data_IF_452192995343
#
_entry.id   IF_452192995343
#
_cell.length_a   1.000
_cell.length_b   1.000
_cell.length_c   1.000
_cell.angle_alpha   90.00
_cell.angle_beta   90.00
_cell.angle_gamma   90.00
#
_symmetry.space_group_name_H-M   'P 1'
#
loop_
_entity.id
_entity.type
_entity.pdbx_description
1 polymer ?
#
# COMPACT_ATOMS: atom_id res chain seq x y z
N UNK A 1 21.87 11.88 -45.92
CA UNK A 1 22.08 12.44 -44.64
C UNK A 1 22.60 11.68 -43.12
N UNK A 2 22.73 10.87 -42.70
CA UNK A 2 23.28 9.87 -41.73
C UNK A 2 23.21 10.63 -40.71
N UNK A 3 22.61 10.99 -39.49
CA UNK A 3 22.11 11.35 -38.20
C UNK A 3 23.47 10.88 -37.31
N UNK A 4 23.92 11.74 -36.94
CA UNK A 4 24.97 11.60 -35.82
C UNK A 4 24.66 10.85 -35.04
N UNK A 5 25.70 9.95 -34.33
CA UNK A 5 25.48 9.72 -32.86
C UNK A 5 24.43 9.95 -32.04
N UNK A 6 24.83 11.02 -31.54
CA UNK A 6 24.05 12.52 -30.50
C UNK A 6 22.58 12.38 -30.65
N UNK A 7 22.43 12.73 -32.22
CA UNK A 7 21.44 12.91 -32.88
C UNK A 7 20.13 11.59 -32.80
N UNK A 8 20.98 10.78 -33.56
CA UNK A 8 20.27 9.40 -33.07
C UNK A 8 19.73 8.82 -31.83
N UNK A 9 20.66 9.70 -30.40
CA UNK A 9 20.20 9.23 -29.11
C UNK A 9 19.26 10.10 -28.50
N UNK A 10 19.42 11.48 -29.06
CA UNK A 10 18.16 12.36 -28.59
C UNK A 10 16.88 11.93 -29.51
N UNK A 11 16.95 11.71 -30.55
CA UNK A 11 15.68 11.28 -30.81
C UNK A 11 14.92 9.88 -30.46
N UNK A 12 15.94 8.91 -29.99
CA UNK A 12 15.32 7.78 -29.24
C UNK A 12 14.76 8.59 -27.91
N UNK A 13 15.55 9.29 -27.09
CA UNK A 13 14.76 9.75 -25.91
C UNK A 13 13.42 10.51 -26.49
N UNK A 14 13.47 11.44 -27.31
CA UNK A 14 12.21 11.61 -27.49
C UNK A 14 11.18 10.64 -27.91
N UNK A 15 11.45 10.01 -28.59
CA UNK A 15 10.44 9.24 -28.88
C UNK A 15 10.14 8.36 -27.76
N UNK A 16 10.96 7.76 -26.91
CA UNK A 16 10.69 7.18 -25.81
C UNK A 16 9.20 8.11 -24.78
N UNK A 17 10.15 9.29 -24.19
CA UNK A 17 9.20 9.91 -23.48
C UNK A 17 7.65 10.27 -24.15
N UNK A 18 7.90 10.33 -25.24
CA UNK A 18 6.34 10.43 -25.74
C UNK A 18 5.65 9.33 -25.91
N UNK A 19 6.39 8.08 -26.16
CA UNK A 19 5.43 7.04 -25.60
C UNK A 19 5.34 6.70 -24.52
N UNK A 20 6.14 6.75 -23.48
CA UNK A 20 5.35 6.79 -22.36
C UNK A 20 4.52 7.69 -21.90
N UNK A 21 4.57 9.38 -21.86
CA UNK A 21 3.26 10.24 -22.19
C UNK A 21 1.97 9.74 -22.48
N UNK A 22 2.53 8.83 -23.53
CA UNK A 22 0.89 8.15 -24.14
C UNK A 22 0.35 6.84 -23.48
N UNK A 23 1.06 6.59 -23.15
CA UNK A 23 1.04 5.00 -21.85
C UNK A 23 0.17 6.15 -20.84
N UNK A 24 0.78 6.70 -20.00
CA UNK A 24 0.49 7.61 -19.15
C UNK A 24 -1.01 7.93 -19.30
N UNK A 25 -1.07 8.51 -20.38
CA UNK A 25 -2.64 9.39 -21.17
C UNK A 25 -3.75 8.39 -21.05
N UNK A 26 -3.40 7.00 -21.81
CA UNK A 26 -3.84 6.11 -21.87
C UNK A 26 -4.69 5.08 -20.59
N UNK A 27 -3.87 4.94 -19.73
CA UNK A 27 -4.19 4.37 -18.18
C UNK A 27 -4.73 5.51 -17.37
N UNK A 28 -4.63 6.99 -17.50
CA UNK A 28 -5.64 7.98 -16.76
C UNK A 28 -7.24 8.09 -17.39
N UNK A 29 -7.00 7.81 -18.91
CA UNK A 29 -8.11 7.49 -19.50
C UNK A 29 -9.37 6.42 -19.84
N UNK A 30 -8.38 5.16 -19.39
CA UNK A 30 -9.12 3.90 -19.27
C UNK A 30 -10.48 3.09 -18.65
N UNK A 31 -11.17 2.78 -18.50
CA UNK A 31 -12.03 2.29 -18.11
C UNK A 31 -11.36 1.32 -17.18
N UNK A 32 -11.82 1.24 -15.46
CA UNK A 32 -10.91 0.24 -14.60
C UNK A 32 -11.59 -1.30 -15.30
N UNK A 33 -10.93 -2.22 -15.27
CA UNK A 33 -11.37 -3.65 -15.57
C UNK A 33 -11.75 -3.82 -14.66
N UNK A 34 -13.30 -4.64 -13.98
CA UNK A 34 -13.46 -5.24 -12.83
C UNK A 34 -12.72 -7.08 -12.80
N UNK A 35 -12.14 -7.12 -11.77
CA UNK A 35 -11.53 -8.52 -11.23
C UNK A 35 -11.04 -8.65 -10.00
N UNK A 36 -11.03 -9.68 -9.65
CA UNK A 36 -10.32 -10.48 -8.39
C UNK A 36 -9.65 -9.93 -7.56
N UNK A 37 -10.27 -9.43 -6.29
CA UNK A 37 -8.83 -8.61 -5.46
C UNK A 37 -7.89 -9.86 -5.71
N UNK A 38 -7.69 -11.39 -5.53
CA UNK A 38 -6.47 -11.89 -5.79
C UNK A 38 -5.71 -11.83 -6.86
N UNK A 39 -6.54 -12.02 -7.87
CA UNK A 39 -5.55 -11.81 -9.19
C UNK A 39 -4.70 -10.73 -9.37
N UNK A 40 -5.12 -9.95 -8.53
CA UNK A 40 -4.39 -8.60 -8.61
C UNK A 40 -2.91 -8.70 -8.10
N UNK A 41 -3.14 -9.21 -6.83
CA UNK A 41 -1.82 -9.14 -5.56
C UNK A 41 -0.60 -9.87 -5.70
N UNK A 42 0.80 -8.79 -6.14
CA UNK A 42 1.34 -9.71 -6.50
C UNK A 42 2.15 -11.00 -5.37
N UNK A 43 2.63 -11.85 -5.66
CA UNK A 43 3.49 -12.61 -4.75
C UNK A 43 4.56 -13.67 -4.94
N UNK A 44 5.42 -13.26 -4.91
CA UNK A 44 6.58 -12.00 -3.80
C UNK A 44 6.19 -10.46 -4.61
N UNK A 45 5.99 -9.66 -3.58
CA UNK A 45 5.82 -8.40 -4.02
C UNK A 45 5.83 -6.89 -2.85
N UNK A 46 5.19 -6.11 -3.40
CA UNK A 46 5.08 -4.84 -2.54
C UNK A 46 3.96 -4.53 -3.12
N UNK A 47 2.94 -3.92 -2.15
CA UNK A 47 1.87 -3.23 -2.42
C UNK A 47 1.39 -2.40 -1.16
N UNK A 48 0.73 -0.97 -2.13
CA UNK A 48 0.51 -0.20 -1.57
C UNK A 48 -0.38 0.43 -1.16
N UNK A 49 -1.30 0.02 0.12
CA UNK A 49 -2.60 0.70 0.25
C UNK A 49 -2.74 2.31 1.12
N UNK A 50 -3.43 3.07 -0.22
CA UNK A 50 -4.02 4.11 0.23
C UNK A 50 -5.01 4.91 0.20
N UNK A 51 -5.56 5.86 1.01
CA UNK A 51 -6.91 6.59 1.16
C UNK A 51 -6.92 7.18 2.26
N UNK A 52 -8.52 7.68 2.68
CA UNK A 52 -8.78 8.22 3.63
C UNK A 52 -9.22 8.09 4.88
N UNK A 53 -9.05 8.41 6.29
CA UNK A 53 -9.58 7.88 7.52
C UNK A 53 -10.28 7.08 7.13
N UNK A 54 -10.98 5.95 7.94
CA UNK A 54 -11.73 4.73 7.93
C UNK A 54 -12.65 3.96 7.08
N UNK A 55 -11.66 4.04 6.05
CA UNK A 55 -12.08 3.67 4.30
C UNK A 55 -12.15 2.22 4.00
N UNK A 56 -11.09 1.52 5.38
CA UNK A 56 -11.39 0.50 5.43
C UNK A 56 -10.06 -0.39 4.86
N UNK A 57 -8.72 0.05 5.21
CA UNK A 57 -7.43 0.09 4.61
C UNK A 57 -6.75 -1.34 5.50
N UNK A 58 -6.79 -0.78 6.49
CA UNK A 58 -6.71 -1.62 7.42
C UNK A 58 -7.27 -3.46 7.11
N UNK A 59 -8.46 -3.04 7.16
CA UNK A 59 -8.83 -4.24 6.90
C UNK A 59 -8.92 -5.00 5.60
N UNK A 60 -9.12 -4.36 4.20
CA UNK A 60 -8.46 -4.55 3.41
C UNK A 60 -7.25 -5.31 3.09
N UNK A 61 -6.36 -4.86 4.23
CA UNK A 61 -4.63 -5.59 4.20
C UNK A 61 -4.84 -7.10 4.78
N UNK A 62 -5.77 -7.14 6.14
CA UNK A 62 -6.17 -8.62 6.58
C UNK A 62 -6.50 -9.22 5.59
N UNK A 63 -7.32 -8.78 4.64
CA UNK A 63 -8.36 -9.63 3.91
C UNK A 63 -7.32 -10.24 3.07
N UNK A 64 -6.54 -9.45 2.10
CA UNK A 64 -4.96 -10.31 1.18
C UNK A 64 -4.46 -11.10 2.09
N UNK A 65 -4.08 -10.81 3.59
CA UNK A 65 -3.57 -11.71 4.27
C UNK A 65 -3.89 -12.89 4.53
N UNK A 66 -5.33 -13.24 4.81
CA UNK A 66 -6.27 -13.93 5.18
C UNK A 66 -6.50 -14.92 3.66
N UNK A 67 -6.57 -14.67 2.36
CA UNK A 67 -6.94 -15.12 1.31
C UNK A 67 -5.52 -15.80 0.98
N UNK A 68 -3.92 -14.80 1.27
CA UNK A 68 -2.93 -15.57 0.83
C UNK A 68 -2.33 -16.66 1.76
N UNK A 69 -3.25 -16.50 3.13
CA UNK A 69 -2.64 -17.96 4.07
C UNK A 69 -4.11 -18.89 3.57
N UNK A 70 -4.84 -18.79 3.41
CA UNK A 70 -5.88 -20.12 2.93
C UNK A 70 -5.30 -20.55 1.31
N UNK A 71 -5.34 -19.57 0.71
CA UNK A 71 -4.77 -20.46 -1.18
C UNK A 71 -3.88 -20.70 -0.95
N UNK A 72 -2.51 -20.13 -0.04
CA UNK A 72 -0.66 -20.73 -0.47
C UNK A 72 -0.20 -21.17 1.48
N UNK A 73 -0.84 -20.84 1.99
CA UNK A 73 -0.64 -21.63 3.68
C UNK A 73 0.77 -20.73 4.16
N UNK A 74 0.39 -18.98 3.74
CA UNK A 74 1.44 -18.09 4.01
C UNK A 74 1.04 -17.39 5.77
N UNK A 75 2.51 -17.32 6.36
CA UNK A 75 1.84 -17.15 7.93
C UNK A 75 1.94 -15.53 7.68
N UNK A 76 1.30 -14.59 8.12
CA UNK A 76 0.83 -13.18 8.42
C UNK A 76 1.87 -12.73 9.57
N UNK A 77 2.32 -11.66 9.90
CA UNK A 77 3.29 -10.51 10.45
C UNK A 77 2.20 -9.36 10.49
N UNK A 78 2.06 -8.76 10.80
CA UNK A 78 1.36 -7.61 11.55
C UNK A 78 2.51 -6.59 12.24
N UNK A 79 3.04 -5.94 11.21
CA UNK A 79 4.34 -4.73 12.16
C UNK A 79 3.39 -3.32 12.26
N UNK A 80 4.07 -3.44 13.78
CA UNK A 80 3.33 -2.29 14.22
C UNK A 80 4.61 -1.36 15.32
N UNK A 81 5.41 -0.38 14.61
CA UNK A 81 6.65 -0.16 15.40
C UNK A 81 6.22 0.00 16.84
N UNK A 82 5.09 1.07 16.87
CA UNK A 82 5.08 1.74 18.38
C UNK A 82 4.00 1.65 18.87
N UNK A 83 3.71 0.15 19.02
CA UNK A 83 2.78 -0.30 19.63
C UNK A 83 3.44 -0.65 21.08
N UNK A 84 2.71 -0.45 22.14
CA UNK A 84 3.22 -1.08 23.53
C UNK A 84 2.81 -2.75 23.99
N UNK A 85 3.64 -3.09 24.69
CA UNK A 85 3.28 -4.86 25.22
C UNK A 85 2.16 -5.06 25.70
N UNK A 86 1.43 -4.18 26.19
CA UNK A 86 0.18 -4.52 26.32
C UNK A 86 -0.56 -4.61 25.38
N UNK A 87 -1.24 -4.12 24.50
CA UNK A 87 -1.95 -3.52 23.30
C UNK A 87 -1.45 -4.65 22.21
N UNK A 88 -0.15 -5.27 22.41
CA UNK A 88 0.34 -6.60 21.32
C UNK A 88 -0.07 -7.36 21.57
N UNK A 89 0.32 -8.15 22.88
CA UNK A 89 -0.70 -9.11 23.68
C UNK A 89 -1.69 -9.24 24.10
N UNK A 90 -2.56 -8.30 23.41
CA UNK A 90 -4.39 -8.16 23.53
C UNK A 90 -4.77 -8.60 22.18
N UNK A 91 -3.94 -7.88 21.09
CA UNK A 91 -3.67 -8.01 19.87
C UNK A 91 -3.91 -9.63 19.65
N UNK A 92 -2.55 -9.77 19.96
CA UNK A 92 -1.98 -11.58 19.48
C UNK A 92 -3.58 -12.61 20.00
N UNK A 93 -4.14 -12.33 20.78
CA UNK A 93 -5.14 -13.04 21.41
C UNK A 93 -6.18 -12.99 20.94
N UNK A 94 -6.49 -12.31 20.00
CA UNK A 94 -7.70 -11.93 18.85
C UNK A 94 -7.23 -12.24 17.80
N UNK A 95 -6.52 -11.86 17.19
CA UNK A 95 -5.65 -12.68 15.66
C UNK A 95 -5.72 -14.26 15.72
N UNK A 96 -5.49 -14.42 13.87
CA UNK A 96 -5.75 -15.76 14.09
C UNK A 96 -4.25 -16.55 14.34
N UNK A 97 -3.74 -17.94 15.31
CA UNK A 97 -2.75 -18.15 15.18
C UNK A 97 -1.56 -18.29 14.45
N UNK A 98 -1.83 -18.17 13.09
CA UNK A 98 -0.97 -17.85 11.63
C UNK A 98 -0.63 -16.92 11.33
N UNK A 99 -1.66 -15.44 12.13
CA UNK A 99 -0.59 -14.18 12.09
C UNK A 99 -0.36 -13.63 13.43
N UNK A 100 1.07 -13.22 13.33
CA UNK A 100 1.92 -12.35 14.37
C UNK A 100 2.28 -11.18 14.46
N UNK A 101 1.50 -10.33 15.80
CA UNK A 101 1.88 -9.04 16.06
C UNK A 101 3.63 -8.82 16.28
N UNK A 102 4.19 -7.87 15.25
CA UNK A 102 5.49 -7.37 15.60
C UNK A 102 5.94 -5.93 16.03
N UNK A 103 6.89 -5.70 16.97
CA UNK A 103 7.55 -4.42 16.88
C UNK A 103 8.85 -4.34 16.02
N UNK A 104 9.52 -5.20 15.56
CA UNK A 104 10.96 -5.01 15.32
C UNK A 104 10.55 -5.89 13.79
N UNK A 105 11.69 -5.30 12.58
CA UNK A 105 11.54 -5.26 11.51
C UNK A 105 12.89 -7.16 11.49
N UNK A 106 13.44 -7.32 12.67
CA UNK A 106 14.26 -8.12 12.51
C UNK A 106 13.58 -9.97 12.48
N UNK A 107 11.89 -9.39 13.30
CA UNK A 107 11.36 -10.55 13.53
C UNK A 107 10.12 -10.94 11.85
N UNK A 108 10.71 -10.26 11.04
CA UNK A 108 9.55 -10.35 9.86
C UNK A 108 10.42 -12.00 9.25
N UNK A 109 9.41 -12.86 9.17
CA UNK A 109 9.95 -14.05 8.37
C UNK A 109 10.06 -14.00 6.64
N UNK A 110 10.82 -15.49 6.41
CA UNK A 110 10.37 -15.02 4.53
C UNK A 110 9.25 -16.12 4.29
N UNK A 111 8.93 -16.16 3.03
CA UNK A 111 7.70 -17.02 2.93
C UNK A 111 6.30 -16.54 3.78
N UNK A 112 5.72 -14.83 3.90
CA UNK A 112 5.37 -14.52 4.58
C UNK A 112 4.91 -12.72 4.57
N UNK A 113 3.38 -13.17 4.65
CA UNK A 113 2.49 -11.82 4.20
C UNK A 113 2.92 -10.63 5.87
N UNK A 114 3.59 -9.56 5.35
CA UNK A 114 4.34 -9.04 6.41
C UNK A 114 2.58 -7.35 6.10
N UNK A 115 1.70 -7.16 6.87
CA UNK A 115 0.97 -5.68 7.12
C UNK A 115 1.64 -4.68 8.11
N UNK A 116 2.14 -3.91 7.24
CA UNK A 116 2.85 -2.45 7.51
C UNK A 116 1.85 -1.51 8.05
N UNK A 117 1.00 -1.48 9.01
CA UNK A 117 0.65 -0.70 9.59
C UNK A 117 1.17 0.48 10.15
N UNK A 118 0.07 2.03 10.40
CA UNK A 118 0.87 3.15 9.70
C UNK A 118 2.16 3.22 9.60
N UNK A 119 2.84 2.74 8.20
CA UNK A 119 3.71 2.85 7.39
C UNK A 119 4.55 4.52 7.63
N UNK A 120 3.21 5.47 7.77
CA UNK A 120 3.29 6.79 7.63
C UNK A 120 3.83 7.17 8.96
N UNK A 121 4.04 6.68 9.62
CA UNK A 121 4.26 7.42 11.28
C UNK A 121 6.33 7.12 11.10
N UNK A 122 6.56 6.27 10.70
CA UNK A 122 7.91 5.07 10.99
C UNK A 122 8.86 5.45 9.57
N UNK A 123 8.35 5.41 8.59
CA UNK A 123 8.83 5.30 7.37
C UNK A 123 8.29 6.99 6.97
N UNK A 124 8.82 8.16 7.90
CA UNK A 124 8.51 9.41 7.41
C UNK A 124 9.79 9.64 6.08
N UNK A 125 8.84 10.43 5.01
CA UNK A 125 9.87 10.87 4.14
C UNK A 125 11.40 11.96 4.20
N UNK A 126 10.97 12.53 5.75
CA UNK A 126 11.74 13.62 6.40
C UNK A 126 12.43 12.92 7.12
N UNK A 127 12.74 11.68 7.46
CA UNK A 127 14.04 10.65 8.37
C UNK A 127 14.70 9.87 6.67
N UNK A 128 14.97 10.53 5.71
CA UNK A 128 15.46 9.21 4.78
C UNK A 128 16.61 8.77 5.06
N UNK A 129 17.70 9.57 5.99
CA UNK A 129 18.82 9.11 6.10
C UNK A 129 18.92 8.71 7.66
N UNK A 130 17.66 8.44 8.37
CA UNK A 130 17.93 7.36 9.46
C UNK A 130 17.91 6.25 9.42
N UNK A 131 18.45 5.05 10.32
CA UNK A 131 19.21 3.60 10.03
C UNK A 131 17.57 2.78 9.88
N UNK A 132 16.53 3.40 10.40
CA UNK A 132 15.03 3.16 10.31
C UNK A 132 14.32 2.85 8.61
N UNK A 133 15.33 3.82 7.75
CA UNK A 133 15.18 3.98 6.36
C UNK A 133 15.83 3.06 5.51
N UNK A 134 17.12 3.14 5.74
CA UNK A 134 17.95 2.44 5.10
C UNK A 134 17.87 0.78 5.45
N UNK A 135 17.91 0.60 7.01
CA UNK A 135 16.87 -0.73 7.09
C UNK A 135 15.52 -1.10 6.04
N UNK A 136 14.56 -0.18 6.09
CA UNK A 136 13.79 -0.63 5.11
C UNK A 136 14.05 -0.71 3.92
N UNK A 137 15.04 -0.08 3.23
CA UNK A 137 15.34 -0.01 1.86
C UNK A 137 16.02 -1.62 1.36
N UNK A 138 16.56 -2.03 2.34
CA UNK A 138 17.66 -2.94 2.07
C UNK A 138 16.56 -4.64 2.21
N UNK A 139 15.67 -4.16 3.28
CA UNK A 139 14.53 -4.82 2.96
C UNK A 139 14.06 -5.37 2.01
N UNK A 140 13.24 -3.83 1.14
CA UNK A 140 12.54 -4.29 -0.11
C UNK A 140 13.15 -4.51 -0.97
N UNK A 141 14.18 -4.28 -1.03
CA UNK A 141 15.60 -4.78 -2.17
C UNK A 141 15.73 -6.16 -2.06
N UNK A 142 15.48 -7.06 -0.86
CA UNK A 142 15.52 -8.28 -0.68
C UNK A 142 14.34 -9.46 -0.86
N UNK A 143 12.75 -8.18 -0.69
CA UNK A 143 11.67 -8.86 -0.31
C UNK A 143 11.20 -10.11 -1.37
N UNK A 144 11.63 -9.91 -2.24
CA UNK A 144 11.67 -11.16 -3.65
C UNK A 144 12.16 -12.42 -3.39
N UNK A 145 13.67 -12.26 -2.76
CA UNK A 145 14.36 -13.46 -2.62
C UNK A 145 13.84 -14.14 -1.28
N UNK A 146 13.23 -13.18 0.01
CA UNK A 146 12.61 -13.78 0.76
C UNK A 146 11.35 -13.99 0.72
N UNK A 147 10.84 -14.24 -0.53
CA UNK A 147 9.36 -14.96 -1.07
C UNK A 147 7.92 -14.02 -0.16
N UNK A 148 8.26 -12.65 0.05
CA UNK A 148 7.58 -11.50 0.98
C UNK A 148 6.80 -11.17 0.39
N UNK A 149 5.02 -10.81 0.24
CA UNK A 149 4.16 -9.64 0.11
C UNK A 149 4.13 -8.95 1.46
N UNK A 150 4.84 -7.41 0.99
CA UNK A 150 4.71 -6.57 1.84
C UNK A 150 3.48 -5.02 1.58
N UNK A 151 2.35 -5.68 2.09
CA UNK A 151 1.49 -4.52 2.58
C UNK A 151 1.47 -2.98 3.72
N UNK A 152 2.23 -2.15 2.74
CA UNK A 152 2.44 -0.98 3.35
C UNK A 152 1.08 -0.26 3.24
N UNK A 153 0.51 -0.09 4.01
CA UNK A 153 -0.73 1.39 5.06
C UNK A 153 -0.52 2.30 5.08
N UNK A 154 -0.97 3.68 4.07
CA UNK A 154 -0.70 4.41 4.18
C UNK A 154 -2.13 5.57 3.84
N UNK A 155 -1.89 6.86 4.44
CA UNK A 155 -2.91 8.10 4.05
C UNK A 155 -2.81 8.93 2.35
N UNK A 156 -1.57 9.09 2.47
CA UNK A 156 -0.44 9.61 1.26
C UNK A 156 0.71 8.95 0.61
N UNK A 157 1.21 8.82 -0.45
CA UNK A 157 2.19 8.60 -0.44
C UNK A 157 3.46 9.20 0.03
N UNK A 158 3.41 10.77 -0.18
CA UNK A 158 4.45 11.33 0.47
C UNK A 158 4.82 11.88 1.98
N UNK A 159 3.79 11.00 2.76
CA UNK A 159 3.81 10.61 3.92
C UNK A 159 5.13 9.17 3.95
N UNK A 160 5.39 8.64 2.73
CA UNK A 160 6.63 7.33 3.09
C UNK A 160 7.96 7.97 2.05
N UNK A 161 8.82 7.14 2.47
CA UNK A 161 10.31 7.20 2.21
C UNK A 161 10.06 7.07 0.41
N UNK A 162 10.79 7.75 -0.60
CA UNK A 162 10.52 7.32 -1.93
C UNK A 162 10.76 6.34 -2.25
N UNK A 163 11.87 5.63 -1.98
CA UNK A 163 12.67 4.35 -2.10
C UNK A 163 11.15 3.07 -1.89
N UNK A 164 10.38 3.29 -0.70
CA UNK A 164 8.90 2.34 -1.06
C UNK A 164 8.34 2.75 -2.17
N UNK A 165 8.02 4.34 -2.33
CA UNK A 165 6.86 4.24 -3.28
C UNK A 165 7.62 3.54 -5.07
N UNK A 166 8.87 4.15 -5.07
CA UNK A 166 9.57 3.34 -6.23
C UNK A 166 9.59 1.54 -6.33
N UNK A 167 9.68 1.05 -5.63
CA UNK A 167 9.51 -0.49 -5.07
C UNK A 167 7.92 -0.86 -5.29
N UNK A 168 6.85 -0.17 -5.66
CA UNK A 168 5.49 -0.97 -5.46
C UNK A 168 5.17 -1.35 -6.84
N UNK A 169 4.60 -2.88 -6.36
CA UNK A 169 3.92 -3.36 -7.69
C UNK A 169 3.05 -2.95 -8.26
N UNK A 170 1.85 -2.88 -6.88
CA UNK A 170 0.28 -2.63 -6.97
C UNK A 170 0.71 -1.28 -5.87
N UNK A 171 -0.77 0.17 -6.63
CA UNK A 171 -1.35 0.44 -5.78
C UNK A 171 -2.95 0.41 -5.40
N UNK A 172 -3.08 0.39 -4.41
CA UNK A 172 -4.67 0.09 -3.99
C UNK A 172 -5.11 1.29 -3.39
N UNK A 173 -6.37 2.00 -3.62
CA UNK A 173 -6.50 3.07 -3.36
C UNK A 173 -8.07 2.68 -2.59
N UNK A 174 -8.27 3.29 -1.78
CA UNK A 174 -9.58 3.23 -1.12
C UNK A 174 -10.27 4.63 -1.18
N UNK A 175 -11.56 5.01 -0.58
CA UNK A 175 -11.62 6.14 -1.35
C UNK A 175 -10.85 7.25 -0.74
N UNK A 176 -10.37 7.99 -1.38
CA UNK A 176 -9.49 9.37 -1.13
C UNK A 176 -10.50 10.44 -0.76
N UNK A 177 -9.98 11.42 -0.51
CA UNK A 177 -11.36 12.74 -0.52
C UNK A 177 -10.17 13.93 -1.43
N UNK A 178 -10.82 14.78 -1.95
CA UNK A 178 -10.30 15.98 -2.74
C UNK A 178 -8.80 16.34 -1.88
N UNK A 179 -8.97 16.30 -0.76
CA UNK A 179 -7.71 16.89 -0.13
C UNK A 179 -6.30 15.94 -0.49
N UNK A 180 -6.49 15.04 -0.69
CA UNK A 180 -5.71 13.67 -1.21
C UNK A 180 -5.01 14.13 -2.57
N UNK A 181 -5.85 14.25 -3.30
CA UNK A 181 -5.33 14.96 -4.71
C UNK A 181 -4.93 16.17 -4.50
N UNK A 182 -4.75 17.22 -3.83
CA UNK A 182 -4.10 18.46 -3.49
C UNK A 182 -2.84 18.46 -2.86
N UNK A 183 -3.06 17.33 -1.83
CA UNK A 183 -1.76 17.48 -0.84
C UNK A 183 -0.72 16.20 -1.67
N UNK A 184 -1.21 15.09 -2.22
CA UNK A 184 -0.30 14.26 -2.81
C UNK A 184 0.84 14.86 -3.16
N UNK A 185 2.21 13.53 -4.27
CA UNK A 185 3.54 14.00 -4.94
C UNK A 185 2.32 14.42 -5.98
N UNK A 186 3.38 15.07 -6.95
CA UNK A 186 3.05 15.26 -8.29
C UNK A 186 2.96 14.04 -9.20
N UNK A 187 4.23 13.28 -8.84
CA UNK A 187 3.49 12.31 -9.78
C UNK A 187 2.33 11.03 -9.57
N UNK A 188 1.53 11.23 -8.42
CA UNK A 188 0.58 10.74 -8.15
C UNK A 188 -0.56 10.92 -7.80
N UNK A 189 -0.48 12.57 -8.24
CA UNK A 189 -1.66 13.61 -7.97
C UNK A 189 -2.67 13.11 -9.15
N UNK A 190 -2.72 13.09 -10.30
CA UNK A 190 -3.09 12.60 -11.30
C UNK A 190 -3.89 10.62 -11.46
N UNK A 191 -3.17 10.14 -10.53
CA UNK A 191 -3.59 8.72 -10.50
C UNK A 191 -4.98 8.64 -8.57
N UNK A 192 -4.32 9.93 -8.06
CA UNK A 192 -5.27 9.63 -6.56
C UNK A 192 -7.06 10.45 -7.34
N UNK A 193 -6.42 11.53 -8.34
CA UNK A 193 -7.73 12.54 -9.21
C UNK A 193 -8.55 10.97 -9.71
N UNK A 194 -7.92 10.22 -10.48
CA UNK A 194 -8.79 9.17 -10.98
C UNK A 194 -9.25 8.36 -9.89
N UNK A 195 -8.93 7.87 -8.91
CA UNK A 195 -9.20 7.34 -7.44
C UNK A 195 -10.73 8.13 -7.03
N UNK A 196 -10.14 9.50 -6.98
CA UNK A 196 -11.53 10.03 -6.04
C UNK A 196 -12.49 10.35 -7.47
N UNK A 197 -12.33 10.18 -8.59
CA UNK A 197 -13.58 10.40 -9.48
C UNK A 197 -14.61 8.84 -9.66
N UNK A 198 -13.52 7.98 -9.40
CA UNK A 198 -13.86 6.42 -9.41
C UNK A 198 -15.26 6.41 -8.34
N UNK A 199 -14.72 6.57 -6.96
CA UNK A 199 -15.25 6.91 -5.86
C UNK A 199 -16.49 7.77 -5.57
N UNK A 200 -16.38 8.72 -6.10
CA UNK A 200 -17.45 9.88 -6.35
C UNK A 200 -18.54 8.94 -7.04
N UNK A 201 -18.82 8.14 -8.21
CA UNK A 201 -19.15 7.43 -9.11
C UNK A 201 -19.97 6.59 -8.37
N UNK A 202 -19.16 6.26 -7.01
CA UNK A 202 -19.93 4.72 -5.74
C UNK A 202 -20.77 5.61 -5.27
N UNK A 203 -22.29 4.96 -4.79
CA UNK A 203 -23.28 5.48 -4.05
C UNK A 203 -23.13 4.45 -2.64
N UNK A 204 -23.38 5.23 -1.98
CA UNK A 204 -23.17 5.08 -0.35
C UNK A 204 -22.09 4.32 0.21
N UNK A 205 -21.97 4.36 1.50
CA UNK A 205 -20.49 4.60 2.04
C UNK A 205 -20.11 3.21 2.63
N UNK A 206 -21.40 2.58 2.15
CA UNK A 206 -20.83 0.66 2.37
C UNK A 206 -20.46 0.20 1.10
N UNK A 207 -20.82 0.36 0.19
CA UNK A 207 -20.43 0.16 -0.36
C UNK A 207 -19.22 0.70 -1.42
N UNK A 208 -18.72 1.83 -0.99
CA UNK A 208 -17.55 2.51 -1.03
C UNK A 208 -16.12 1.92 -0.40
N UNK A 209 -17.03 1.27 1.02
CA UNK A 209 -16.19 0.78 1.94
C UNK A 209 -15.43 -0.44 0.96
N UNK A 210 -16.22 -1.32 0.51
CA UNK A 210 -16.11 -2.59 -0.22
C UNK A 210 -15.35 -2.43 -1.81
N UNK A 211 -15.21 -1.06 -2.33
CA UNK A 211 -14.49 -1.01 -3.14
C UNK A 211 -13.06 -0.91 -3.23
N UNK A 212 -12.38 -1.28 -4.41
CA UNK A 212 -11.29 -1.00 -4.42
C UNK A 212 -10.56 -0.68 -5.82
N UNK A 213 -9.94 0.72 -6.33
CA UNK A 213 -9.45 1.10 -7.32
C UNK A 213 -7.42 0.36 -7.01
N UNK A 214 -7.51 0.13 -8.20
CA UNK A 214 -5.90 -0.87 -8.56
C UNK A 214 -5.02 -0.35 -9.88
N UNK A 215 -3.89 -0.10 -9.49
CA UNK A 215 -3.16 0.77 -10.29
C UNK A 215 -1.83 -0.58 -10.69
N UNK A 216 -2.09 -1.11 -11.81
CA UNK A 216 -0.75 -2.11 -12.02
C UNK A 216 0.40 -1.70 -12.23
N UNK A 217 1.22 -1.37 -11.48
CA UNK A 217 2.44 -0.56 -12.30
C UNK A 217 3.32 -1.33 -13.03
N UNK A 218 3.06 -2.52 -13.10
CA UNK A 218 4.20 -3.39 -14.07
C UNK A 218 3.44 -3.63 -15.62
N UNK A 219 2.13 -2.91 -15.71
CA UNK A 219 1.39 -3.15 -16.75
C UNK A 219 0.79 -2.32 -17.07
N UNK A 220 0.70 -1.23 -16.07
CA UNK A 220 0.71 0.70 -16.49
C UNK A 220 -0.88 0.56 -16.68
N UNK A 221 -1.96 -0.06 -15.73
CA UNK A 221 -3.45 0.20 -16.07
C UNK A 221 -4.07 -0.01 -14.98
N UNK A 222 -5.46 0.28 -14.78
CA UNK A 222 -6.31 0.58 -14.16
C UNK A 222 -7.04 -1.08 -13.65
N UNK A 223 -7.25 -1.63 -12.86
CA UNK A 223 -8.17 -2.68 -11.81
C UNK A 223 -9.44 -1.83 -10.97
N UNK A 224 -10.31 -2.79 -10.86
CA UNK A 224 -11.21 -2.44 -9.87
C UNK A 224 -11.16 -3.76 -9.56
N UNK A 225 -11.39 -4.07 -8.15
CA UNK A 225 -12.24 -4.84 -7.55
C UNK A 225 -13.14 -4.51 -6.13
N UNK A 226 -13.71 -5.62 -5.35
CA UNK A 226 -14.03 -5.66 -4.03
C UNK A 226 -13.44 -5.88 -3.28
N UNK A 227 -13.37 -5.78 -1.84
CA UNK A 227 -13.43 -6.29 -0.72
C UNK A 227 -14.64 -6.65 0.27
N UNK A 228 -13.72 -7.72 1.27
CA UNK A 228 -14.80 -8.16 2.21
C UNK A 228 -14.21 -7.58 3.21
N UNK A 229 -14.72 -7.97 4.83
CA UNK A 229 -13.45 -8.35 5.93
C UNK A 229 -13.34 -9.41 6.02
N UNK A 230 -12.41 -10.18 6.61
CA UNK A 230 -11.93 -11.28 7.08
C UNK A 230 -13.04 -12.48 7.90
N UNK A 231 -13.32 -13.73 7.98
CA UNK A 231 -14.47 -14.04 9.10
C UNK A 231 -14.14 -13.91 10.14
N UNK A 232 -12.79 -14.11 10.57
CA UNK A 232 -12.85 -13.57 12.07
C UNK A 232 -12.25 -12.47 12.31
N UNK A 233 -12.36 -11.28 11.53
CA UNK A 233 -12.71 -10.07 11.99
C UNK A 233 -13.62 -9.31 12.60
N UNK A 234 -13.54 -8.86 13.85
CA UNK A 234 -14.69 -8.37 15.08
C UNK A 234 -14.56 -6.69 15.46
N UNK A 235 -15.59 -6.80 15.84
CA UNK A 235 -15.58 -4.55 16.68
C UNK A 235 -14.48 -4.59 17.66
N UNK A 236 -14.06 -5.91 18.70
CA UNK A 236 -12.69 -5.76 19.48
C UNK A 236 -11.46 -6.06 18.79
N UNK A 237 -11.47 -6.25 17.19
CA UNK A 237 -10.35 -5.87 16.89
C UNK A 237 -9.89 -4.25 16.18
N UNK A 238 -11.37 -4.28 15.25
CA UNK A 238 -11.04 -2.70 15.26
C UNK A 238 -11.16 -1.57 16.26
N UNK A 239 -11.66 -1.97 17.50
CA UNK A 239 -11.12 -0.90 18.64
C UNK A 239 -10.23 -1.05 19.41
N UNK A 240 -9.10 -2.25 19.57
CA UNK A 240 -7.86 -2.18 19.82
C UNK A 240 -7.16 -1.14 18.53
N UNK A 241 -6.86 -1.61 17.18
CA UNK A 241 -6.40 -0.72 16.17
C UNK A 241 -6.90 0.91 16.41
N UNK A 242 -8.05 1.32 16.92
CA UNK A 242 -8.31 2.71 17.19
C UNK A 242 -7.69 3.30 18.47
N UNK A 243 -7.70 2.38 19.55
CA UNK A 243 -7.11 2.29 20.83
C UNK A 243 -5.64 2.54 20.41
N UNK A 244 -4.58 1.87 19.92
CA UNK A 244 -3.46 2.39 19.02
C UNK A 244 -2.94 3.18 18.75
N UNK A 245 -3.66 3.28 17.54
CA UNK A 245 -3.77 5.16 17.14
C UNK A 245 -4.05 6.60 17.48
N UNK A 246 -4.72 6.37 18.64
CA UNK A 246 -4.45 7.40 19.34
C UNK A 246 -3.52 7.39 20.37
N UNK A 247 -2.60 6.57 20.77
CA UNK A 247 -1.62 6.45 21.80
C UNK A 247 -0.59 6.93 20.86
N UNK A 248 -0.57 6.11 19.89
CA UNK A 248 0.62 7.04 18.90
C UNK A 248 0.89 8.60 18.49
N UNK A 249 -0.52 9.02 18.56
CA UNK A 249 -1.04 10.24 18.00
C UNK A 249 -0.41 11.23 19.18
N UNK A 250 -0.95 11.04 20.55
CA UNK A 250 -0.79 11.58 21.89
C UNK A 250 1.25 11.38 21.87
N UNK A 251 1.69 10.54 21.61
CA UNK A 251 3.18 10.03 21.63
C UNK A 251 3.62 11.09 20.58
N UNK A 252 3.67 11.25 19.41
CA UNK A 252 3.75 12.35 18.59
C UNK A 252 4.01 13.69 18.89
N UNK A 253 3.26 13.85 19.65
CA UNK A 253 3.01 15.50 20.04
C UNK A 253 4.14 16.17 21.30
N UNK A 254 5.22 14.99 21.72
CA UNK A 254 5.69 15.12 22.87
C UNK A 254 7.26 15.53 22.66
N UNK A 255 7.44 15.79 21.03
CA UNK A 255 8.60 15.88 20.58
C UNK A 255 8.93 17.64 19.57
#
# INVERSE_FOLDING_TARGET
MKLTPKESQTNKLKKYRQQKSEEYARAIMSTPKKVSLYSIIPYPGVVMIMGDIRTGKTGLAHEIASEMHSRRRLPAILHMPRMDEKHRRSLQRIIPSWMKVTTKRSQWKDRAVVIYDEAAQSAHARRSQSGDAIELDDLLAIAGQREQLILFISHYSRKLDLNVCTSVHRIIWKRPTYAHQLWERDEMADFTGKAYDFFKGIKGRVAQKKACLVLDMENFGFCQCNNKLPPWWTDRLSRIFKEVQIQNSRRGVIL
#
